data_IF_817024721285
#
_entry.id   IF_817024721285
#
_cell.length_a   1.000
_cell.length_b   1.000
_cell.length_c   1.000
_cell.angle_alpha   90.00
_cell.angle_beta   90.00
_cell.angle_gamma   90.00
#
_symmetry.space_group_name_H-M   'P 1'
#
loop_
_entity.id
_entity.type
_entity.pdbx_description
1 polymer ?
#
# COMPACT_ATOMS: atom_id res chain seq x y z
N UNK A 1 26.33 5.43 14.53
CA UNK A 1 26.42 5.98 15.57
C UNK A 1 25.60 3.94 16.15
N UNK A 2 26.08 3.59 17.58
CA UNK A 2 25.67 2.44 17.55
C UNK A 2 24.58 2.52 18.42
N UNK A 3 23.52 1.71 18.50
CA UNK A 3 22.49 2.39 19.44
C UNK A 3 22.37 0.87 20.41
N UNK A 4 23.46 0.98 21.13
CA UNK A 4 23.27 -0.27 22.23
C UNK A 4 22.26 -0.89 23.05
N UNK A 5 21.77 -1.66 22.66
CA UNK A 5 20.16 -2.38 23.41
C UNK A 5 20.47 -3.16 24.48
N UNK A 6 20.10 -2.61 25.43
CA UNK A 6 20.24 -2.99 26.86
C UNK A 6 18.86 -3.71 27.10
N UNK A 7 18.90 -4.84 28.06
CA UNK A 7 17.06 -5.32 28.35
C UNK A 7 17.68 -5.90 29.42
N UNK A 8 16.47 -5.26 30.75
CA UNK A 8 16.31 -5.97 31.97
C UNK A 8 15.52 -6.38 32.25
N UNK A 9 14.72 -7.11 34.04
CA UNK A 9 14.16 -7.22 34.41
C UNK A 9 13.67 -6.26 35.56
N UNK A 10 12.56 -5.90 35.29
CA UNK A 10 11.93 -4.67 36.52
C UNK A 10 11.14 -5.15 37.03
N UNK A 11 10.62 -4.70 38.65
CA UNK A 11 9.32 -5.65 38.75
C UNK A 11 8.02 -5.13 37.98
N UNK A 12 7.07 -5.61 38.30
CA UNK A 12 5.66 -5.41 37.96
C UNK A 12 5.21 -4.32 38.35
N UNK A 13 5.12 -4.22 39.32
CA UNK A 13 4.98 -2.43 40.34
C UNK A 13 5.59 -1.48 39.49
N UNK A 14 6.43 -1.83 39.49
CA UNK A 14 7.27 -0.62 39.24
C UNK A 14 6.97 -0.18 37.44
N UNK A 15 7.15 -1.10 36.99
CA UNK A 15 6.41 -1.14 35.55
C UNK A 15 4.85 -0.82 34.71
N UNK A 16 3.90 -0.87 35.99
CA UNK A 16 2.67 -0.35 36.17
C UNK A 16 2.42 1.04 36.33
N UNK A 17 3.56 1.63 37.44
CA UNK A 17 3.88 2.83 37.41
C UNK A 17 4.14 3.87 36.41
N UNK A 18 5.40 3.06 35.61
CA UNK A 18 5.73 3.91 34.05
C UNK A 18 4.94 3.43 33.03
N UNK A 19 4.25 2.46 32.83
CA UNK A 19 3.10 3.10 31.58
C UNK A 19 1.93 4.18 32.31
N UNK A 20 1.49 4.14 33.57
CA UNK A 20 0.50 5.41 33.98
C UNK A 20 1.26 6.52 33.38
N UNK A 21 2.27 6.68 34.11
CA UNK A 21 2.83 8.02 33.92
C UNK A 21 3.52 8.52 32.02
N UNK A 22 3.65 7.21 31.48
CA UNK A 22 3.67 7.41 29.63
C UNK A 22 2.09 7.92 29.34
N UNK A 23 1.29 7.40 29.71
CA UNK A 23 -0.68 7.62 29.26
C UNK A 23 -1.04 9.39 29.86
N UNK A 24 0.15 9.54 31.14
CA UNK A 24 -0.23 11.22 31.49
C UNK A 24 0.34 12.28 30.44
N UNK A 25 1.83 11.70 30.38
CA UNK A 25 2.81 12.89 29.76
C UNK A 25 3.12 12.58 28.12
N UNK A 26 2.49 11.51 27.56
CA UNK A 26 2.76 10.81 26.20
C UNK A 26 4.25 10.80 25.63
N UNK A 27 5.29 10.86 26.95
CA UNK A 27 6.60 10.54 26.78
C UNK A 27 7.01 8.58 26.10
N UNK A 28 7.75 8.19 25.45
CA UNK A 28 8.56 6.69 25.47
C UNK A 28 8.66 6.49 26.74
N UNK A 29 8.77 4.98 26.88
CA UNK A 29 8.80 4.51 28.19
C UNK A 29 10.13 4.41 28.30
N UNK A 30 11.07 4.13 27.00
CA UNK A 30 12.50 4.45 26.83
C UNK A 30 12.79 5.39 27.56
N UNK A 31 12.52 6.68 27.29
CA UNK A 31 12.86 7.97 27.46
C UNK A 31 12.52 8.42 29.18
N UNK A 32 11.50 7.62 29.69
CA UNK A 32 11.30 7.62 31.14
C UNK A 32 12.27 6.72 31.61
N UNK A 33 12.58 5.81 31.25
CA UNK A 33 13.82 4.92 31.64
C UNK A 33 14.78 5.88 31.85
N UNK A 34 15.15 6.61 30.63
CA UNK A 34 16.66 7.01 30.98
C UNK A 34 16.85 8.04 31.68
N UNK A 35 15.62 8.84 31.74
CA UNK A 35 15.67 10.43 32.82
C UNK A 35 15.95 9.64 33.95
N UNK A 36 14.99 8.58 34.31
CA UNK A 36 15.12 7.96 35.35
C UNK A 36 16.27 7.40 36.05
N UNK A 37 17.24 7.16 35.37
CA UNK A 37 18.67 6.31 35.16
C UNK A 37 19.69 7.51 35.34
N UNK A 38 19.40 8.41 34.51
CA UNK A 38 20.14 10.08 34.71
C UNK A 38 20.51 10.53 35.72
N UNK A 39 19.09 10.79 36.37
CA UNK A 39 18.60 11.41 37.71
C UNK A 39 19.38 10.17 39.08
N UNK A 40 18.94 9.06 38.80
CA UNK A 40 19.67 8.43 39.87
C UNK A 40 21.19 8.67 39.62
N UNK A 41 21.83 8.46 38.72
CA UNK A 41 23.24 7.96 38.33
C UNK A 41 24.03 9.53 38.64
N UNK A 42 23.16 10.73 38.83
CA UNK A 42 23.76 12.21 38.91
C UNK A 42 24.16 12.55 37.20
N UNK A 43 24.28 11.96 36.22
CA UNK A 43 24.34 12.27 34.61
C UNK A 43 23.04 13.05 34.19
N UNK A 44 23.96 14.03 33.35
CA UNK A 44 23.01 15.12 33.13
C UNK A 44 22.94 15.19 31.28
N UNK A 45 21.78 13.95 31.14
CA UNK A 45 21.51 14.10 29.82
C UNK A 45 21.82 15.22 28.64
N UNK A 46 22.86 15.17 27.71
CA UNK A 46 23.36 16.30 27.06
C UNK A 46 21.27 16.36 26.64
N UNK A 47 20.85 17.65 26.36
CA UNK A 47 19.68 18.10 25.81
C UNK A 47 19.14 17.86 24.25
N UNK A 48 18.64 16.78 23.95
CA UNK A 48 18.97 16.21 22.39
C UNK A 48 18.33 17.73 21.43
N UNK A 49 18.41 19.17 22.14
CA UNK A 49 17.91 19.72 21.45
C UNK A 49 19.11 20.73 20.47
N UNK A 50 20.25 19.81 20.13
CA UNK A 50 20.97 19.79 18.92
C UNK A 50 21.07 18.70 17.92
N UNK A 51 19.89 17.67 18.07
CA UNK A 51 19.74 17.61 16.57
C UNK A 51 19.23 18.33 15.54
N UNK A 52 19.88 18.56 14.46
CA UNK A 52 19.53 18.99 13.40
C UNK A 52 18.32 19.15 13.21
N UNK A 53 17.51 20.09 13.41
CA UNK A 53 15.81 20.11 13.22
C UNK A 53 15.74 19.53 11.53
N UNK A 54 15.37 18.40 11.74
CA UNK A 54 14.53 17.89 10.56
C UNK A 54 13.86 18.93 9.31
N UNK A 55 14.53 20.06 9.10
CA UNK A 55 14.08 20.70 8.06
C UNK A 55 13.81 20.02 6.65
N UNK A 56 13.87 19.11 5.96
CA UNK A 56 14.12 18.38 5.07
C UNK A 56 12.67 17.67 5.06
N UNK A 57 12.21 17.25 6.48
CA UNK A 57 11.25 16.46 6.49
C UNK A 57 9.70 17.86 6.84
N UNK A 58 10.11 18.57 7.69
CA UNK A 58 8.42 19.40 7.04
C UNK A 58 8.63 20.21 5.76
N UNK A 59 9.35 20.30 4.89
CA UNK A 59 9.27 20.91 3.71
C UNK A 59 8.66 19.71 3.51
N UNK A 60 8.90 18.53 3.36
CA UNK A 60 8.40 17.66 2.46
C UNK A 60 6.23 17.36 2.80
N UNK A 61 6.54 17.27 4.51
CA UNK A 61 4.92 17.51 4.60
C UNK A 61 4.26 18.62 4.38
N UNK A 62 4.85 20.04 3.77
CA UNK A 62 3.91 20.50 3.74
C UNK A 62 4.11 20.45 2.29
N UNK A 63 4.56 20.34 1.80
CA UNK A 63 4.04 20.05 -0.14
C UNK A 63 4.20 18.98 -0.27
N UNK A 64 3.70 17.46 0.48
CA UNK A 64 2.39 16.45 0.58
C UNK A 64 1.18 16.87 0.63
N UNK A 65 0.74 18.60 2.02
CA UNK A 65 -0.57 18.56 2.30
C UNK A 65 -0.80 19.65 0.92
N UNK A 66 0.01 20.78 0.77
CA UNK A 66 -0.33 21.41 -0.91
C UNK A 66 -1.10 20.59 -2.04
N UNK A 67 -0.05 19.25 -1.83
CA UNK A 67 -0.25 18.05 -3.22
C UNK A 67 -2.26 17.71 -2.84
N UNK A 68 -1.89 17.27 -1.99
CA UNK A 68 -3.26 16.97 -1.36
C UNK A 68 -4.49 17.91 -1.47
N UNK A 69 -4.16 19.07 -1.19
CA UNK A 69 -4.97 19.63 -1.16
C UNK A 69 -5.61 20.67 -2.54
N UNK A 70 -4.78 20.18 -3.37
CA UNK A 70 -4.62 21.07 -5.29
C UNK A 70 -5.62 19.68 -5.50
N UNK A 71 -5.28 18.62 -5.22
CA UNK A 71 -6.17 17.43 -5.73
C UNK A 71 -7.36 16.91 -5.49
N UNK A 72 -7.88 17.90 -4.02
CA UNK A 72 -9.19 17.62 -3.31
C UNK A 72 -9.91 18.84 -3.91
N UNK A 73 -9.26 19.74 -4.58
CA UNK A 73 -10.06 20.65 -5.39
C UNK A 73 -10.30 20.03 -6.59
N UNK A 74 -9.88 19.57 -7.50
CA UNK A 74 -9.61 19.35 -8.84
C UNK A 74 -10.47 17.65 -8.68
N UNK A 75 -10.87 17.09 -7.62
CA UNK A 75 -11.82 16.22 -7.76
C UNK A 75 -13.20 17.02 -7.69
N UNK A 76 -13.40 17.61 -6.62
CA UNK A 76 -14.32 18.38 -6.81
C UNK A 76 -15.12 19.68 -7.92
N UNK A 77 -14.24 20.15 -8.36
CA UNK A 77 -14.24 20.63 -9.67
C UNK A 77 -14.73 19.79 -10.99
N UNK A 78 -14.39 18.40 -11.02
CA UNK A 78 -14.72 17.65 -12.27
C UNK A 78 -16.10 16.66 -11.58
N UNK A 79 -16.48 16.88 -10.22
CA UNK A 79 -17.68 16.20 -9.50
C UNK A 79 -18.69 17.23 -9.95
N UNK A 80 -18.42 18.89 -10.24
CA UNK A 80 -19.16 19.81 -10.67
C UNK A 80 -19.54 19.92 -12.32
N UNK A 81 -18.36 19.07 -12.40
CA UNK A 81 -18.74 19.22 -14.17
C UNK A 81 -19.66 17.87 -14.38
N UNK A 82 -19.46 16.70 -14.14
CA UNK A 82 -19.86 15.86 -14.15
C UNK A 82 -21.49 16.06 -14.09
N UNK A 83 -22.34 16.49 -12.66
CA UNK A 83 -23.38 17.21 -12.78
C UNK A 83 -23.91 17.99 -13.91
N UNK A 84 -23.39 18.70 -13.88
CA UNK A 84 -23.93 20.01 -15.46
C UNK A 84 -24.21 18.73 -16.44
N UNK A 85 -23.29 18.01 -17.34
CA UNK A 85 -23.10 16.81 -17.92
C UNK A 85 -24.37 15.94 -17.46
N UNK A 86 -24.60 15.58 -16.46
CA UNK A 86 -25.89 14.52 -16.26
C UNK A 86 -27.20 15.40 -16.21
N UNK A 87 -27.25 16.71 -16.01
CA UNK A 87 -28.51 17.56 -15.65
C UNK A 87 -28.87 18.17 -17.83
N UNK A 88 -27.81 17.84 -18.22
CA UNK A 88 -27.59 18.20 -19.67
C UNK A 88 -28.17 17.22 -20.52
N UNK A 89 -27.75 15.96 -19.97
CA UNK A 89 -28.32 14.86 -20.31
C UNK A 89 -29.90 14.54 -20.19
N UNK A 90 -30.34 14.96 -19.02
CA UNK A 90 -31.49 14.92 -18.42
C UNK A 90 -32.85 15.92 -19.39
N UNK A 91 -32.15 17.32 -19.42
CA UNK A 91 -32.85 17.81 -20.01
C UNK A 91 -33.10 17.64 -21.51
N UNK A 92 -32.14 17.13 -22.67
CA UNK A 92 -31.84 16.32 -23.76
C UNK A 92 -33.19 15.19 -23.86
N UNK A 93 -33.31 14.44 -22.81
CA UNK A 93 -34.30 13.26 -22.47
C UNK A 93 -35.79 13.77 -22.55
N UNK A 94 -35.85 14.64 -21.45
CA UNK A 94 -36.92 15.69 -21.10
C UNK A 94 -37.55 16.42 -22.88
N UNK A 95 -36.99 17.20 -23.96
CA UNK A 95 -36.87 17.69 -25.12
C UNK A 95 -37.46 16.98 -25.77
N UNK A 96 -37.11 15.66 -25.89
CA UNK A 96 -36.80 14.58 -27.13
C UNK A 96 -38.11 13.70 -26.64
N UNK A 97 -39.00 13.89 -26.37
CA UNK A 97 -40.63 13.29 -26.46
C UNK A 97 -41.42 14.71 -26.86
N UNK A 98 -41.94 14.35 -27.92
CA UNK A 98 -42.75 13.93 -28.51
C UNK A 98 -42.99 13.00 -29.79
N UNK A 99 -41.85 13.31 -30.86
CA UNK A 99 -41.74 12.56 -31.83
C UNK A 99 -40.49 12.07 -32.65
N UNK A 100 -39.60 10.93 -31.84
CA UNK A 100 -38.69 10.68 -32.34
C UNK A 100 -38.80 8.53 -32.60
N UNK A 101 -38.47 8.37 -33.61
CA UNK A 101 -38.72 6.96 -33.77
C UNK A 101 -38.05 6.38 -32.74
N UNK A 102 -38.56 4.71 -32.05
CA UNK A 102 -37.96 3.72 -31.32
C UNK A 102 -36.70 3.71 -31.53
N UNK A 103 -35.73 4.33 -30.95
CA UNK A 103 -34.17 3.67 -31.04
C UNK A 103 -34.82 2.48 -30.13
N UNK A 104 -34.64 1.40 -30.63
CA UNK A 104 -34.90 -0.39 -29.76
C UNK A 104 -34.32 0.25 -28.57
N UNK A 105 -35.06 -0.18 -27.06
CA UNK A 105 -34.59 -0.75 -26.01
C UNK A 105 -32.93 -1.47 -26.30
N UNK A 106 -31.89 -0.77 -25.98
CA UNK A 106 -31.19 -1.43 -25.40
C UNK A 106 -31.40 -1.97 -24.69
N UNK A 107 -32.21 -3.19 -23.72
CA UNK A 107 -32.87 -3.90 -22.45
C UNK A 107 -31.71 -3.58 -21.88
N UNK A 108 -31.31 -2.88 -20.76
CA UNK A 108 -30.90 -3.10 -19.85
C UNK A 108 -31.04 -4.52 -19.03
N UNK A 109 -30.10 -5.28 -19.05
CA UNK A 109 -30.22 -7.21 -19.25
C UNK A 109 -29.36 -6.48 -17.47
N UNK A 110 -30.41 -6.42 -16.44
CA UNK A 110 -29.46 -6.53 -15.55
C UNK A 110 -29.57 -8.13 -15.47
N UNK A 111 -28.31 -8.43 -15.77
CA UNK A 111 -27.41 -9.64 -15.14
C UNK A 111 -26.15 -8.77 -14.21
N UNK A 112 -26.47 -8.78 -13.04
CA UNK A 112 -25.63 -8.91 -11.87
C UNK A 112 -24.58 -10.18 -12.02
N UNK A 113 -23.99 -10.36 -13.15
CA UNK A 113 -23.01 -11.39 -12.64
C UNK A 113 -21.27 -10.87 -13.46
N UNK A 114 -21.07 -10.74 -12.51
CA UNK A 114 -18.99 -10.61 -12.81
C UNK A 114 -19.05 -9.97 -14.11
N UNK A 115 -18.87 -9.26 -14.23
CA UNK A 115 -17.64 -7.99 -15.39
C UNK A 115 -16.49 -8.28 -14.79
N UNK A 116 -15.82 -9.42 -15.30
CA UNK A 116 -14.09 -9.50 -15.58
C UNK A 116 -13.86 -7.66 -16.15
N UNK A 117 -13.27 -6.87 -15.31
CA UNK A 117 -12.77 -5.78 -15.67
C UNK A 117 -11.72 -6.85 -16.89
N UNK A 118 -11.58 -5.95 -18.26
CA UNK A 118 -11.15 -5.85 -19.19
C UNK A 118 -9.65 -4.95 -18.30
N UNK A 119 -8.99 -5.78 -17.82
CA UNK A 119 -7.48 -5.18 -17.27
C UNK A 119 -6.78 -5.04 -18.49
N UNK A 120 -6.35 -3.81 -18.77
CA UNK A 120 -5.70 -3.27 -19.84
C UNK A 120 -4.06 -4.15 -19.65
N UNK A 121 -3.59 -4.98 -19.64
CA UNK A 121 -2.57 -5.88 -19.36
C UNK A 121 -1.47 -4.62 -19.62
N UNK A 122 -0.96 -4.07 -18.08
CA UNK A 122 0.08 -3.13 -18.16
C UNK A 122 1.32 -3.62 -18.08
N UNK A 123 1.60 -4.55 -19.43
CA UNK A 123 2.35 -4.68 -19.83
C UNK A 123 3.85 -3.81 -19.06
N UNK A 124 4.72 -3.88 -17.66
CA UNK A 124 5.78 -2.97 -17.41
C UNK A 124 6.90 -3.25 -18.12
N UNK A 125 7.23 -3.18 -19.45
CA UNK A 125 8.50 -3.53 -20.17
C UNK A 125 9.72 -2.62 -19.58
N UNK A 126 10.17 -3.30 -18.52
CA UNK A 126 11.41 -2.47 -18.15
C UNK A 126 12.40 -2.72 -19.32
N UNK A 127 12.37 -1.41 -19.84
CA UNK A 127 13.29 -1.44 -21.41
C UNK A 127 15.22 -1.66 -20.87
N UNK A 128 15.70 -2.59 -19.81
CA UNK A 128 16.58 -2.90 -19.14
C UNK A 128 17.12 -4.32 -18.63
N UNK A 129 16.19 -5.00 -18.76
CA UNK A 129 16.25 -6.35 -18.07
C UNK A 129 16.84 -7.60 -19.46
N UNK A 130 18.15 -7.43 -20.14
CA UNK A 130 18.61 -8.78 -20.84
C UNK A 130 18.51 -10.50 -20.46
N UNK A 131 17.16 -10.67 -19.37
CA UNK A 131 17.33 -11.55 -19.01
C UNK A 131 15.45 -12.32 -19.12
N UNK A 132 15.63 -12.86 -20.05
CA UNK A 132 14.20 -13.15 -21.02
C UNK A 132 13.20 -14.11 -20.56
N UNK A 133 13.53 -14.58 -19.12
CA UNK A 133 12.22 -16.25 -18.83
C UNK A 133 11.12 -15.88 -17.68
N UNK A 134 10.97 -15.03 -17.22
CA UNK A 134 10.24 -14.23 -16.06
C UNK A 134 9.38 -13.36 -16.17
N UNK A 135 7.88 -13.83 -15.93
CA UNK A 135 6.89 -12.90 -15.72
C UNK A 135 6.72 -12.18 -14.23
N UNK A 136 6.57 -10.78 -14.96
CA UNK A 136 6.16 -9.96 -12.99
C UNK A 136 4.07 -10.15 -13.19
N UNK A 137 4.00 -11.60 -11.79
CA UNK A 137 2.29 -11.47 -12.09
C UNK A 137 1.74 -10.69 -10.81
N UNK A 138 0.59 -9.83 -10.71
CA UNK A 138 -0.24 -9.81 -9.68
C UNK A 138 -1.06 -11.00 -8.52
N UNK A 139 -0.89 -11.03 -7.37
CA UNK A 139 -1.68 -11.84 -6.31
C UNK A 139 -2.41 -13.10 -7.23
N UNK A 140 -3.74 -12.11 -7.65
CA UNK A 140 -4.82 -12.21 -8.66
C UNK A 140 -4.66 -13.38 -9.82
N UNK A 141 -3.59 -12.92 -10.72
CA UNK A 141 -3.12 -13.59 -11.49
C UNK A 141 -2.44 -14.97 -11.67
N UNK A 142 -1.72 -14.96 -10.09
CA UNK A 142 -0.86 -16.25 -10.64
C UNK A 142 -1.86 -17.16 -9.64
N UNK A 143 -3.11 -16.81 -8.78
CA UNK A 143 -4.31 -17.36 -8.28
C UNK A 143 -4.71 -18.28 -9.73
N UNK A 144 -4.94 -17.35 -10.64
CA UNK A 144 -5.88 -17.67 -12.08
C UNK A 144 -4.55 -18.81 -12.64
N UNK A 145 -3.72 -18.29 -12.77
CA UNK A 145 -2.55 -19.00 -13.59
C UNK A 145 -2.70 -20.89 -12.78
N UNK A 146 -2.07 -20.67 -11.61
CA UNK A 146 -1.54 -21.70 -11.10
C UNK A 146 -2.66 -22.63 -10.31
N UNK A 147 -3.81 -22.24 -10.11
CA UNK A 147 -4.89 -22.82 -9.26
C UNK A 147 -4.43 -22.77 -7.96
N UNK A 148 -4.18 -21.78 -7.22
CA UNK A 148 -3.21 -21.62 -5.86
C UNK A 148 -4.06 -21.37 -5.38
N UNK A 149 -4.86 -21.33 -3.53
CA UNK A 149 -5.36 -20.32 -3.08
C UNK A 149 -4.47 -18.95 -2.61
N UNK A 150 -4.63 -17.95 -2.22
CA UNK A 150 -3.89 -17.15 -1.26
C UNK A 150 -3.62 -17.33 -0.13
N UNK A 151 -4.23 -17.94 0.74
CA UNK A 151 -3.54 -18.75 1.57
C UNK A 151 -2.39 -19.50 1.62
N UNK A 152 -2.29 -20.34 0.96
CA UNK A 152 -1.13 -21.03 0.50
C UNK A 152 -0.24 -20.29 -0.28
N UNK A 153 -0.29 -19.44 -1.10
CA UNK A 153 0.62 -18.22 -1.89
C UNK A 153 1.29 -17.50 -0.35
N UNK A 154 0.60 -17.20 0.76
CA UNK A 154 0.91 -16.63 1.33
C UNK A 154 1.47 -17.38 3.02
N UNK A 155 0.84 -18.72 2.99
CA UNK A 155 1.88 -19.43 3.96
C UNK A 155 3.20 -20.02 2.92
N UNK A 156 3.48 -20.19 2.00
CA UNK A 156 4.63 -20.21 1.22
C UNK A 156 5.64 -19.01 1.34
N UNK A 157 5.53 -17.73 1.22
CA UNK A 157 6.39 -16.48 1.67
C UNK A 157 6.59 -16.52 3.34
N UNK A 158 5.60 -16.80 3.85
CA UNK A 158 5.71 -17.13 5.35
C UNK A 158 6.69 -17.74 6.01
N UNK A 159 6.37 -18.94 5.56
CA UNK A 159 7.45 -19.88 5.85
C UNK A 159 8.88 -20.26 5.25
N UNK A 160 9.06 -19.12 4.39
CA UNK A 160 10.29 -19.20 3.09
C UNK A 160 10.31 -20.12 2.77
N UNK A 161 9.86 -21.30 2.08
CA UNK A 161 9.39 -22.01 1.35
C UNK A 161 9.24 -22.09 -0.38
N UNK A 162 9.89 -20.34 -0.62
CA UNK A 162 9.59 -20.26 -2.00
C UNK A 162 11.53 -20.37 -2.29
N UNK A 163 11.90 -20.00 -3.74
CA UNK A 163 10.87 -20.48 -4.29
C UNK A 163 10.34 -22.45 -4.76
N UNK A 164 9.31 -21.94 -5.37
CA UNK A 164 8.45 -23.31 -5.19
C UNK A 164 8.19 -23.31 -7.02
N UNK A 165 7.90 -24.85 -7.04
CA UNK A 165 7.39 -25.44 -8.35
C UNK A 165 5.99 -26.28 -8.26
N UNK A 166 5.09 -25.41 -9.45
CA UNK A 166 3.42 -25.88 -9.31
C UNK A 166 3.11 -25.97 -10.57
N UNK A 167 2.71 -27.18 -11.47
CA UNK A 167 2.09 -26.71 -12.57
C UNK A 167 2.73 -26.35 -13.94
N UNK A 168 3.76 -26.69 -14.00
CA UNK A 168 5.52 -27.04 -14.72
C UNK A 168 6.06 -25.21 -14.14
N UNK A 169 5.61 -24.28 -13.68
CA UNK A 169 5.97 -22.83 -13.33
C UNK A 169 6.81 -22.81 -11.66
N UNK A 170 8.11 -22.08 -12.05
CA UNK A 170 8.47 -21.96 -11.03
C UNK A 170 8.52 -20.53 -10.39
N UNK A 171 7.85 -20.45 -9.16
CA UNK A 171 7.09 -19.09 -8.29
C UNK A 171 8.50 -18.72 -7.67
N UNK A 172 8.72 -17.19 -7.47
CA UNK A 172 9.47 -16.57 -6.46
C UNK A 172 8.48 -15.63 -5.75
N UNK A 173 9.04 -14.49 -5.02
CA UNK A 173 8.06 -13.47 -4.27
C UNK A 173 9.69 -13.00 -3.86
N UNK A 174 9.48 -12.05 -4.81
CA UNK A 174 10.04 -10.00 -4.39
C UNK A 174 9.78 -8.88 -4.66
N UNK A 175 10.54 -7.89 -3.64
CA UNK A 175 9.78 -6.97 -3.40
C UNK A 175 10.36 -5.22 -4.53
N UNK A 176 9.63 -5.02 -4.89
CA UNK A 176 9.83 -3.61 -5.96
C UNK A 176 10.61 -3.16 -4.56
N UNK A 177 11.71 -2.57 -5.46
CA UNK A 177 12.95 -1.54 -4.66
C UNK A 177 12.56 -0.01 -4.78
N UNK A 178 11.44 -0.01 -6.01
CA UNK A 178 10.79 1.12 -6.28
C UNK A 178 9.84 1.77 -5.26
N UNK A 179 9.24 2.90 -4.95
CA UNK A 179 8.03 3.28 -4.32
C UNK A 179 7.05 3.78 -5.04
N UNK A 180 6.00 3.28 -4.42
CA UNK A 180 5.57 2.37 -3.19
C UNK A 180 5.84 1.19 -3.54
N UNK A 181 6.09 0.53 -2.93
CA UNK A 181 6.73 -0.76 -2.44
C UNK A 181 5.41 -1.69 -2.91
N UNK A 182 5.63 -2.26 -4.15
CA UNK A 182 4.69 -3.34 -4.10
C UNK A 182 5.05 -4.32 -4.29
N UNK A 183 4.51 -5.00 -3.73
CA UNK A 183 4.66 -6.76 -3.73
C UNK A 183 4.15 -7.40 -5.01
N UNK A 184 4.94 -8.23 -5.72
CA UNK A 184 4.81 -9.01 -6.62
C UNK A 184 5.38 -10.36 -7.10
N UNK A 185 4.70 -11.19 -7.59
CA UNK A 185 5.53 -12.56 -7.84
C UNK A 185 6.06 -12.69 -9.32
N UNK A 186 7.30 -13.45 -9.71
CA UNK A 186 7.76 -13.87 -10.47
C UNK A 186 7.59 -15.50 -10.89
N UNK A 187 7.54 -15.27 -11.94
CA UNK A 187 7.03 -16.55 -12.89
C UNK A 187 7.83 -16.92 -13.86
N UNK A 188 8.33 -18.28 -14.03
CA UNK A 188 9.35 -18.48 -15.15
C UNK A 188 8.35 -19.97 -15.22
N UNK A 189 8.81 -20.44 -16.96
CA UNK A 189 8.14 -21.67 -17.14
C UNK A 189 9.42 -22.41 -16.87
N UNK A 190 9.35 -23.98 -16.03
CA UNK A 190 10.06 -24.97 -16.36
C UNK A 190 11.00 -25.06 -17.53
N UNK A 191 11.57 -24.77 -17.80
CA UNK A 191 12.17 -25.63 -19.29
C UNK A 191 12.71 -27.11 -18.71
N UNK A 192 11.80 -27.85 -19.70
CA UNK A 192 11.88 -29.29 -19.78
C UNK A 192 13.27 -29.39 -20.04
N UNK A 193 14.07 -29.69 -19.24
CA UNK A 193 15.63 -30.66 -19.78
C UNK A 193 15.28 -32.27 -21.08
N UNK A 194 14.97 -31.54 -22.00
CA UNK A 194 15.04 -32.64 -23.25
C UNK A 194 16.50 -33.32 -22.54
#
# INVERSE_FOLDING_TARGET
MTNPFFSGRIPQELLDHVEEYREQTGESKTDVLIKALANYTGYKIPEANNLPKIAPITEKVERLERGLETLRLEVEKLKGKNNRATEKLRTIQETAGEDMPLFKKLENSDNNDNKEGVIEKTIIKDDNSNNKDFEILDTNEVIELLGVSKSSLSQWKSKKLLPKEKSGYIIDFDHSTRKPRKSYWKVSQTKERN
#
